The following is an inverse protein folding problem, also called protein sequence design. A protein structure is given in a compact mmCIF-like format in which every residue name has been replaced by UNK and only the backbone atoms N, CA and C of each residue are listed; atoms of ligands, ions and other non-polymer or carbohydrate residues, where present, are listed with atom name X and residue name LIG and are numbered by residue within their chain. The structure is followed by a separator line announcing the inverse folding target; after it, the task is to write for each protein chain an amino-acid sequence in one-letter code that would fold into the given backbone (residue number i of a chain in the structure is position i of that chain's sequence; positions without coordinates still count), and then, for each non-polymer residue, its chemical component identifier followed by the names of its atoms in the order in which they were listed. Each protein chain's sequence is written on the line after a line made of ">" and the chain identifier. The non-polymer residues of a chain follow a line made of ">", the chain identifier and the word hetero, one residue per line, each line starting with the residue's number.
data_IF_535399619099
#
_entry.id   IF_535399619099
#
_cell.length_a   1.000
_cell.length_b   1.000
_cell.length_c   1.000
_cell.angle_alpha   90.00
_cell.angle_beta   90.00
_cell.angle_gamma   90.00
#
_symmetry.space_group_name_H-M   'P 1'
#
loop_
_entity.id
_entity.type
_entity.pdbx_description
1 polymer ?
#
# COMPACT_ATOMS: atom_id res chain seq x y z
N UNK A 1 -14.19 12.94 -15.32
CA UNK A 1 -14.63 11.62 -15.00
C UNK A 1 -13.50 11.09 -14.80
N UNK A 2 -13.43 9.91 -13.73
CA UNK A 2 -12.98 9.12 -13.54
C UNK A 2 -12.52 8.11 -12.10
N UNK A 3 -13.75 8.79 -11.64
CA UNK A 3 -13.30 8.13 -9.99
C UNK A 3 -13.24 6.48 -9.33
N UNK A 4 -13.35 6.02 -10.30
CA UNK A 4 -14.19 5.10 -10.08
C UNK A 4 -13.22 3.24 -11.02
N UNK A 5 -12.86 4.10 -12.18
CA UNK A 5 -12.13 2.98 -12.89
C UNK A 5 -10.67 3.58 -13.68
N UNK A 6 -10.13 4.24 -13.10
CA UNK A 6 -8.66 4.76 -13.28
C UNK A 6 -7.50 3.68 -13.87
N UNK A 7 -7.77 1.84 -13.32
CA UNK A 7 -6.65 1.49 -13.37
C UNK A 7 -6.74 0.83 -15.22
N UNK A 8 -7.88 1.22 -15.77
CA UNK A 8 -8.32 1.07 -17.10
C UNK A 8 -7.29 1.56 -18.17
N UNK A 9 -6.65 2.75 -17.68
CA UNK A 9 -5.61 3.89 -18.48
C UNK A 9 -4.20 3.07 -18.18
N UNK A 10 -3.78 2.00 -17.43
CA UNK A 10 -2.63 1.52 -16.88
C UNK A 10 -2.44 -0.26 -17.40
N UNK A 11 -3.03 -0.45 -18.07
CA UNK A 11 -3.44 -1.78 -17.92
C UNK A 11 -2.60 -2.45 -18.51
N UNK A 12 -1.13 -1.70 -19.56
CA UNK A 12 -0.56 -2.70 -20.33
C UNK A 12 1.33 -2.27 -19.00
N UNK A 13 0.62 -1.27 -18.19
CA UNK A 13 2.20 -0.94 -17.17
C UNK A 13 1.76 -2.16 -16.06
N UNK A 14 3.05 -2.52 -15.05
CA UNK A 14 3.33 -3.16 -14.16
C UNK A 14 2.89 -2.71 -12.73
N UNK A 15 3.06 -3.10 -12.04
CA UNK A 15 2.34 -3.05 -10.55
C UNK A 15 3.07 -1.74 -9.95
N UNK A 16 4.59 -2.70 -10.06
CA UNK A 16 5.83 -1.33 -9.82
C UNK A 16 6.01 -0.15 -10.56
N UNK A 17 5.35 0.19 -11.61
CA UNK A 17 5.26 1.36 -12.83
C UNK A 17 4.05 2.26 -12.57
N UNK A 18 2.72 2.11 -11.48
CA UNK A 18 1.91 2.59 -11.45
C UNK A 18 2.14 3.50 -9.71
N UNK A 19 1.26 4.72 -9.53
CA UNK A 19 1.23 5.62 -8.02
C UNK A 19 -0.03 4.97 -7.74
N UNK A 20 -0.66 4.66 -6.75
CA UNK A 20 -1.85 4.06 -6.25
C UNK A 20 -2.59 4.72 -4.96
N UNK A 21 -3.47 5.34 -5.01
CA UNK A 21 -3.67 5.63 -3.21
C UNK A 21 -3.92 4.12 -2.47
N UNK A 22 -3.58 4.32 -1.16
CA UNK A 22 -3.64 3.22 -0.62
C UNK A 22 -3.71 4.13 1.25
N UNK A 23 -4.78 2.67 1.79
CA UNK A 23 -5.80 3.22 3.00
C UNK A 23 -4.87 2.35 4.42
N UNK A 24 -4.61 3.50 5.15
CA UNK A 24 -3.81 3.06 6.55
C UNK A 24 -5.31 2.53 7.08
N UNK A 25 -5.01 1.26 8.20
CA UNK A 25 -6.16 0.51 9.10
C UNK A 25 -7.31 0.67 8.27
N UNK A 26 -7.40 0.24 7.28
CA UNK A 26 -8.41 0.83 6.37
C UNK A 26 -10.10 0.67 6.97
N UNK A 27 -10.10 -0.84 7.88
CA UNK A 27 -11.08 -0.97 8.08
C UNK A 27 -11.90 -0.33 9.57
N UNK A 28 -10.85 0.65 10.30
CA UNK A 28 -11.07 1.11 11.02
C UNK A 28 -11.95 2.69 10.98
N UNK A 29 -13.36 2.73 10.37
CA UNK A 29 -14.31 3.26 9.75
C UNK A 29 -15.25 3.66 11.07
N UNK A 30 -15.69 2.52 12.01
CA UNK A 30 -16.82 2.37 12.83
C UNK A 30 -16.47 2.88 14.11
N UNK A 31 -15.03 3.04 14.37
CA UNK A 31 -14.64 3.63 15.87
C UNK A 31 -15.63 3.92 16.87
N UNK A 32 -16.05 5.49 16.14
CA UNK A 32 -16.49 6.28 16.69
C UNK A 32 -15.88 7.00 17.96
N UNK A 33 -14.60 7.00 17.48
CA UNK A 33 -12.85 7.93 18.83
C UNK A 33 -12.55 8.00 18.11
N UNK A 34 -12.06 9.43 18.15
CA UNK A 34 -11.50 10.26 17.50
C UNK A 34 -10.03 9.89 17.14
N UNK A 35 -9.79 9.16 18.45
CA UNK A 35 -8.25 8.75 18.38
C UNK A 35 -7.59 7.43 17.80
N UNK A 36 -8.75 6.77 17.55
CA UNK A 36 -8.72 5.32 16.88
C UNK A 36 -9.23 5.27 15.45
N UNK A 37 -10.28 6.07 14.97
CA UNK A 37 -10.48 6.18 13.79
C UNK A 37 -9.75 6.68 12.90
N UNK A 38 -9.31 5.82 11.76
CA UNK A 38 -8.50 6.39 10.56
C UNK A 38 -9.18 6.08 9.24
N UNK A 39 -10.35 6.21 8.86
CA UNK A 39 -11.29 6.03 8.09
C UNK A 39 -12.36 6.81 8.39
N UNK A 40 -13.75 6.76 7.55
CA UNK A 40 -14.83 7.03 6.85
C UNK A 40 -15.75 6.64 6.59
N UNK A 41 -15.07 6.15 5.57
CA UNK A 41 -16.01 5.22 4.09
C UNK A 41 -15.61 4.07 4.86
N UNK A 42 -16.25 3.33 4.52
CA UNK A 42 -16.52 1.20 4.20
C UNK A 42 -15.24 0.85 3.25
N UNK A 43 -14.74 -0.28 2.67
CA UNK A 43 -13.89 -0.42 1.32
C UNK A 43 -14.82 -0.22 0.13
N UNK A 44 -15.87 -0.40 0.44
CA UNK A 44 -16.59 -0.07 -1.40
C UNK A 44 -16.84 1.59 -1.64
N UNK A 45 -16.77 2.42 -0.07
CA UNK A 45 -16.58 4.05 -0.69
C UNK A 45 -15.06 4.29 -0.47
N UNK A 46 -14.29 3.60 -0.20
CA UNK A 46 -12.31 3.57 -0.04
C UNK A 46 -12.62 3.49 -1.05
N UNK A 47 -12.87 2.76 -2.19
CA UNK A 47 -12.51 1.64 -3.41
C UNK A 47 -13.14 2.77 -4.69
N UNK A 48 -14.31 3.38 -3.99
CA UNK A 48 -15.19 5.05 -4.89
C UNK A 48 -14.67 5.73 -5.20
N UNK A 49 -13.27 6.13 -3.85
CA UNK A 49 -13.48 7.10 -4.24
C UNK A 49 -11.83 7.07 -4.67
N UNK A 50 -11.36 6.01 -5.32
CA UNK A 50 -9.55 5.67 -5.74
C UNK A 50 -9.09 4.73 -5.24
N UNK A 51 -8.85 4.08 -4.16
CA UNK A 51 -7.94 3.38 -3.30
C UNK A 51 -8.01 2.32 -3.93
N UNK A 52 -6.69 1.49 -4.08
CA UNK A 52 -6.59 0.26 -4.42
C UNK A 52 -5.66 -0.34 -3.73
N UNK A 53 -5.47 0.02 -2.29
CA UNK A 53 -4.14 -0.72 -1.69
C UNK A 53 -4.99 -0.58 -0.43
N UNK A 54 -5.66 -2.04 0.75
CA UNK A 54 -5.99 -1.78 1.98
C UNK A 54 -5.14 -2.79 3.19
N UNK A 55 -4.87 -1.60 4.33
CA UNK A 55 -3.67 -2.16 5.04
C UNK A 55 -5.09 -2.85 6.06
N UNK A 56 -5.45 -4.17 6.42
CA UNK A 56 -6.35 -4.76 7.52
C UNK A 56 -5.92 -5.05 8.53
N UNK A 57 -6.00 -4.94 9.59
CA UNK A 57 -5.55 -5.79 11.04
C UNK A 57 -6.90 -5.94 11.50
N UNK A 58 -7.09 -7.30 11.40
CA UNK A 58 -8.44 -8.32 11.68
C UNK A 58 -7.87 -9.25 13.15
N UNK A 59 -8.99 -9.32 13.87
CA UNK A 59 -9.23 -9.66 15.60
C UNK A 59 -10.66 -10.04 15.53
N UNK A 60 -10.82 -11.57 16.21
CA UNK A 60 -11.83 -12.06 16.16
C UNK A 60 -12.72 -11.28 17.80
N UNK A 61 -13.67 -10.63 17.42
CA UNK A 61 -14.45 -9.85 18.27
C UNK A 61 -15.50 -10.63 18.84
N UNK A 62 -15.58 -10.61 20.19
CA UNK A 62 -16.77 -11.30 21.19
C UNK A 62 -17.77 -9.76 21.00
N UNK A 63 -19.15 -11.06 21.01
CA UNK A 63 -20.36 -9.77 21.01
C UNK A 63 -21.06 -10.69 22.41
N UNK A 64 -21.99 -10.39 22.84
CA UNK A 64 -22.91 -10.96 23.74
C UNK A 64 -24.19 -10.21 23.86
N UNK A 65 -25.31 -10.83 23.11
CA UNK A 65 -26.18 -9.94 23.46
C UNK A 65 -27.68 -10.70 23.67
N UNK A 66 -28.23 -10.54 24.63
CA UNK A 66 -29.43 -11.46 24.97
C UNK A 66 -29.40 -13.08 25.01
N UNK A 67 -27.92 -13.06 25.71
CA UNK A 67 -27.26 -13.86 26.30
C UNK A 67 -26.60 -14.71 25.53
N UNK A 68 -26.87 -14.45 24.14
CA UNK A 68 -26.13 -15.41 23.37
C UNK A 68 -24.57 -14.52 22.60
N UNK A 69 -23.70 -15.63 22.89
CA UNK A 69 -22.25 -15.00 22.34
C UNK A 69 -21.88 -15.04 20.86
N UNK A 70 -21.37 -14.45 20.47
CA UNK A 70 -21.15 -14.88 18.74
C UNK A 70 -19.40 -14.47 18.84
N UNK A 71 -19.08 -14.92 17.83
CA UNK A 71 -17.59 -14.72 17.19
C UNK A 71 -17.66 -14.32 15.86
N UNK A 72 -17.28 -13.00 15.51
CA UNK A 72 -17.05 -12.33 14.23
C UNK A 72 -15.26 -11.67 14.18
N UNK A 73 -14.77 -11.89 12.99
CA UNK A 73 -13.96 -11.33 12.65
C UNK A 73 -14.09 -9.95 12.09
N UNK A 74 -13.49 -8.78 12.93
CA UNK A 74 -13.35 -7.54 12.74
C UNK A 74 -12.24 -6.48 12.20
N UNK A 75 -12.22 -5.32 11.95
CA UNK A 75 -10.97 -4.34 12.16
C UNK A 75 -10.22 -3.46 13.53
N UNK A 76 -9.94 -3.86 13.73
CA UNK A 76 -8.97 -2.97 15.23
C UNK A 76 -8.47 -2.06 14.69
N UNK A 77 -8.19 -1.13 15.71
CA UNK A 77 -6.77 -0.11 15.90
C UNK A 77 -6.22 -0.14 17.48
N UNK A 78 -5.27 -1.18 17.48
CA UNK A 78 -4.54 -0.49 18.79
C UNK A 78 -2.99 -0.94 18.62
N UNK A 79 -2.24 -0.69 19.50
CA UNK A 79 -0.75 -1.21 19.41
C UNK A 79 -0.69 -2.65 19.76
N UNK A 80 0.23 -3.59 19.30
CA UNK A 80 -0.03 -4.75 18.90
C UNK A 80 -0.03 -5.73 20.72
N UNK A 81 1.19 -4.98 21.51
CA UNK A 81 1.50 -5.12 22.94
C UNK A 81 0.57 -5.59 23.42
N UNK A 82 -0.22 -4.45 23.31
CA UNK A 82 -1.68 -4.27 24.39
C UNK A 82 -2.65 -5.04 23.87
N UNK A 83 -2.76 -5.62 23.19
CA UNK A 83 -3.62 -6.98 22.23
C UNK A 83 -3.82 -7.69 23.03
N UNK A 84 -4.69 -7.63 24.04
CA UNK A 84 -5.41 -9.48 25.13
C UNK A 84 -5.77 -10.74 24.19
N UNK A 85 -5.38 -11.40 24.32
CA UNK A 85 -5.86 -12.79 24.02
C UNK A 85 -6.54 -13.44 25.01
N UNK A 86 -7.67 -13.82 24.42
CA UNK A 86 -8.19 -14.67 25.33
C UNK A 86 -8.70 -16.00 24.68
N UNK A 87 -8.14 -17.19 25.36
CA UNK A 87 -9.00 -18.47 25.36
C UNK A 87 -9.88 -19.10 25.04
N UNK A 88 -10.41 -19.80 23.83
CA UNK A 88 -11.92 -20.13 23.79
C UNK A 88 -11.74 -21.45 24.00
N UNK A 89 -12.72 -22.24 24.72
CA UNK A 89 -12.75 -23.47 25.08
C UNK A 89 -14.58 -23.78 24.54
N UNK A 90 -14.24 -25.02 24.12
CA UNK A 90 -15.86 -25.73 23.54
C UNK A 90 -16.10 -24.75 22.35
N UNK A 91 -15.74 -23.96 21.58
CA UNK A 91 -16.35 -23.04 20.36
C UNK A 91 -15.95 -23.70 19.46
N UNK A 92 -16.34 -24.83 18.63
CA UNK A 92 -15.99 -25.33 16.91
C UNK A 92 -15.29 -24.20 16.34
N UNK A 93 -14.24 -24.10 15.57
CA UNK A 93 -13.40 -23.55 14.85
C UNK A 93 -13.05 -22.14 15.22
N UNK A 94 -13.26 -21.82 16.98
CA UNK A 94 -12.64 -20.30 17.38
C UNK A 94 -11.77 -21.10 18.44
N UNK A 95 -10.40 -20.27 18.36
CA UNK A 95 -9.47 -20.98 19.29
C UNK A 95 -9.14 -19.77 20.35
N UNK A 96 -9.27 -18.16 20.02
CA UNK A 96 -9.22 -17.52 20.95
C UNK A 96 -10.24 -16.28 20.21
N UNK A 97 -10.35 -15.05 21.20
CA UNK A 97 -10.81 -13.79 20.64
C UNK A 97 -9.83 -12.82 21.13
N UNK A 98 -9.50 -11.64 20.59
CA UNK A 98 -9.07 -10.64 21.57
C UNK A 98 -9.78 -9.32 22.15
N UNK A 99 -9.13 -8.85 23.05
CA UNK A 99 -9.65 -7.53 23.47
C UNK A 99 -8.86 -6.42 23.10
N UNK A 100 -9.63 -5.24 22.70
CA UNK A 100 -9.01 -4.29 22.13
C UNK A 100 -9.13 -3.10 23.19
N UNK A 101 -9.67 -3.25 24.19
CA UNK A 101 -9.90 -2.55 25.63
C UNK A 101 -10.28 -1.11 25.56
N UNK A 102 -9.89 -0.06 26.82
CA UNK A 102 -10.19 1.27 26.43
C UNK A 102 -9.51 2.00 25.71
N UNK A 103 -7.75 1.61 25.27
CA UNK A 103 -7.25 2.07 24.71
C UNK A 103 -7.46 2.33 22.70
N UNK A 104 -8.24 1.25 22.19
CA UNK A 104 -8.42 0.95 21.07
C UNK A 104 -9.96 0.82 20.80
N UNK A 105 -10.18 0.77 19.66
CA UNK A 105 -11.17 0.29 19.27
C UNK A 105 -11.39 -0.76 17.80
N UNK A 106 -12.72 -1.13 17.92
CA UNK A 106 -13.11 -2.00 16.77
C UNK A 106 -13.78 -1.28 15.56
N UNK A 107 -13.18 -1.83 14.22
CA UNK A 107 -13.36 -1.17 13.22
C UNK A 107 -15.10 -2.33 12.57
N UNK A 108 -14.96 -2.04 11.30
CA UNK A 108 -16.00 -3.19 10.19
C UNK A 108 -16.02 -4.37 10.72
N UNK A 109 -16.46 -5.22 9.81
CA UNK A 109 -16.64 -6.57 9.64
C UNK A 109 -15.59 -7.21 8.66
N UNK A 110 -14.87 -8.43 8.67
CA UNK A 110 -13.98 -9.05 7.11
C UNK A 110 -15.16 -9.19 6.74
N UNK A 111 -16.03 -9.77 6.64
CA UNK A 111 -16.78 -10.42 5.80
C UNK A 111 -17.46 -9.64 4.98
N UNK A 112 -17.99 -8.00 5.95
CA UNK A 112 -18.35 -7.07 4.84
C UNK A 112 -17.31 -6.15 3.87
N UNK A 113 -16.55 -6.13 4.30
CA UNK A 113 -15.10 -5.96 4.00
C UNK A 113 -15.03 -6.76 2.69
N UNK A 114 -14.49 -7.85 2.74
CA UNK A 114 -14.63 -9.12 1.66
C UNK A 114 -15.40 -9.03 0.51
N UNK A 115 -16.77 -8.70 0.82
CA UNK A 115 -17.92 -8.75 0.46
C UNK A 115 -18.16 -7.22 -0.77
N UNK A 116 -17.88 -6.13 -0.18
CA UNK A 116 -17.38 -4.99 -0.35
C UNK A 116 -16.44 -5.06 -2.04
N UNK A 117 -15.10 -5.73 -1.36
CA UNK A 117 -14.13 -5.67 -2.38
C UNK A 117 -14.55 -6.76 -3.74
N UNK A 118 -15.01 -7.74 -3.20
CA UNK A 118 -15.24 -8.66 -4.40
C UNK A 118 -16.57 -8.28 -5.35
N UNK A 119 -17.71 -7.15 -4.93
CA UNK A 119 -18.38 -6.35 -5.40
C UNK A 119 -17.49 -5.61 -6.63
N UNK A 120 -17.07 -4.40 -5.76
CA UNK A 120 -16.12 -3.77 -6.46
C UNK A 120 -15.71 -3.70 -7.86
N UNK A 121 -14.51 -5.06 -7.57
CA UNK A 121 -13.80 -5.26 -9.15
C UNK A 121 -14.94 -6.43 -9.96
N UNK A 122 -15.98 -7.16 -9.30
CA UNK A 122 -16.88 -7.35 -10.20
C UNK A 122 -17.44 -6.34 -11.04
N UNK A 123 -17.69 -5.02 -10.42
CA UNK A 123 -18.47 -4.09 -11.36
C UNK A 123 -17.42 -3.46 -12.05
N UNK A 124 -16.15 -3.70 -11.77
CA UNK A 124 -15.35 -2.31 -12.74
C UNK A 124 -14.18 -3.56 -12.85
N UNK A 125 -14.43 -4.35 -14.01
CA UNK A 125 -13.86 -5.39 -14.45
C UNK A 125 -12.07 -5.02 -14.68
N UNK A 126 -11.50 -3.79 -14.81
CA UNK A 126 -10.43 -3.29 -15.58
C UNK A 126 -9.64 -3.25 -13.88
N UNK A 127 -10.54 -2.66 -12.82
CA UNK A 127 -9.59 -2.62 -12.01
C UNK A 127 -9.22 -3.57 -10.89
N UNK A 128 -8.86 -3.32 -9.47
CA UNK A 128 -7.98 -4.56 -8.49
C UNK A 128 -7.95 -4.30 -7.35
N UNK A 129 -8.33 -4.68 -6.32
CA UNK A 129 -7.57 -4.32 -4.92
C UNK A 129 -6.77 -5.08 -4.07
N UNK A 130 -5.88 -4.67 -3.38
CA UNK A 130 -5.41 -5.50 -2.61
C UNK A 130 -5.36 -4.98 -1.29
N UNK A 131 -5.94 -6.19 -0.55
CA UNK A 131 -6.08 -6.46 1.23
C UNK A 131 -4.80 -6.98 1.57
N UNK A 132 -3.72 -5.85 1.93
CA UNK A 132 -3.27 -6.40 3.05
C UNK A 132 -2.79 -6.97 4.50
N UNK A 133 -3.16 -8.06 5.20
CA UNK A 133 -3.39 -8.14 6.24
C UNK A 133 -1.89 -8.37 7.13
N UNK A 134 -2.24 -7.14 7.84
CA UNK A 134 -0.98 -6.80 8.77
C UNK A 134 -1.47 -7.16 10.16
N UNK A 135 -0.55 -7.08 11.20
CA UNK A 135 -0.81 -7.18 12.64
C UNK A 135 -2.19 -8.05 13.51
N UNK A 136 -2.39 -8.89 12.54
CA UNK A 136 -3.97 -9.69 12.85
C UNK A 136 -3.26 -10.64 13.79
N UNK A 137 -4.64 -11.50 14.20
CA UNK A 137 -5.12 -12.60 15.14
C UNK A 137 -5.88 -13.32 14.25
N UNK A 138 -5.46 -14.47 14.45
CA UNK A 138 -6.70 -15.82 13.74
C UNK A 138 -6.42 -15.80 12.47
N UNK A 139 -4.85 -15.79 11.80
CA UNK A 139 -4.68 -15.69 10.61
C UNK A 139 -5.50 -17.01 9.59
N UNK A 140 -5.52 -18.24 10.24
CA UNK A 140 -6.12 -19.44 9.45
C UNK A 140 -7.46 -18.93 9.28
N UNK A 141 -8.20 -18.56 10.01
CA UNK A 141 -10.18 -18.11 9.75
C UNK A 141 -9.85 -16.91 9.23
N UNK A 142 -8.73 -15.90 8.65
CA UNK A 142 -8.91 -15.09 7.93
C UNK A 142 -8.93 -14.99 6.81
N UNK A 143 -7.44 -16.32 6.40
CA UNK A 143 -7.63 -16.85 5.20
C UNK A 143 -8.76 -17.77 4.62
N UNK A 144 -9.32 -18.75 5.33
CA UNK A 144 -10.23 -18.79 4.71
C UNK A 144 -11.36 -17.80 4.71
N UNK A 145 -12.06 -17.15 5.50
CA UNK A 145 -12.90 -16.35 5.12
C UNK A 145 -12.62 -15.79 3.67
N UNK A 146 -11.19 -15.27 3.13
CA UNK A 146 -10.89 -14.51 1.99
C UNK A 146 -11.40 -15.55 0.74
N UNK A 147 -10.38 -17.12 0.57
CA UNK A 147 -11.25 -18.03 0.18
C UNK A 147 -12.69 -18.05 -0.08
N UNK A 148 -13.06 -18.21 0.94
CA UNK A 148 -14.38 -18.49 0.51
C UNK A 148 -15.29 -17.57 -0.05
N UNK A 149 -14.90 -16.52 0.40
CA UNK A 149 -15.92 -14.98 0.34
C UNK A 149 -16.02 -14.45 -1.05
N UNK A 150 -14.45 -14.45 -1.51
CA UNK A 150 -13.89 -13.68 -2.63
C UNK A 150 -14.46 -14.21 -4.30
N UNK A 151 -14.17 -15.63 -3.54
CA UNK A 151 -14.36 -16.76 -4.70
C UNK A 151 -14.04 -17.01 -6.01
N UNK A 152 -14.88 -16.45 -7.59
CA UNK A 152 -13.74 -16.39 -8.68
C UNK A 152 -12.88 -15.27 -8.64
N UNK A 153 -13.37 -13.77 -7.35
CA UNK A 153 -12.82 -12.42 -7.92
C UNK A 153 -11.64 -12.72 -7.16
N UNK A 154 -11.10 -13.96 -6.49
CA UNK A 154 -10.21 -13.96 -5.71
C UNK A 154 -8.85 -14.42 -6.57
N UNK A 155 -7.44 -13.48 -6.82
CA UNK A 155 -6.37 -13.64 -6.98
C UNK A 155 -5.83 -14.83 -6.59
N UNK A 156 -5.73 -16.07 -7.25
CA UNK A 156 -4.93 -16.92 -6.89
C UNK A 156 -3.72 -17.51 -7.72
N UNK A 157 -3.47 -17.18 -9.27
CA UNK A 157 -2.09 -17.43 -9.47
C UNK A 157 -1.06 -16.80 -8.67
N UNK A 158 0.27 -17.26 -9.06
CA UNK A 158 1.33 -17.37 -7.73
C UNK A 158 2.50 -16.39 -8.37
N UNK A 159 3.37 -16.12 -8.23
CA UNK A 159 4.48 -15.36 -8.48
C UNK A 159 4.74 -14.27 -7.49
N UNK A 160 5.55 -13.58 -8.01
CA UNK A 160 6.39 -12.21 -7.97
C UNK A 160 4.72 -11.15 -8.45
N UNK A 161 4.50 -10.31 -7.72
CA UNK A 161 3.09 -9.50 -8.03
C UNK A 161 3.67 -7.86 -8.79
N UNK A 162 4.81 -7.91 -7.67
CA UNK A 162 5.31 -6.61 -8.21
C UNK A 162 5.76 -6.37 -9.42
N UNK A 163 5.70 -7.20 -10.58
CA UNK A 163 6.01 -7.82 -12.34
C UNK A 163 4.72 -7.69 -13.07
N UNK A 164 3.83 -7.81 -11.99
CA UNK A 164 2.45 -8.14 -12.97
C UNK A 164 2.05 -6.98 -13.44
N UNK A 165 1.23 -7.38 -14.51
CA UNK A 165 0.99 -5.92 -15.06
C UNK A 165 -0.33 -5.61 -14.74
N UNK A 166 -1.29 -4.55 -14.57
CA UNK A 166 -2.75 -3.91 -14.13
C UNK A 166 -3.73 -5.35 -14.73
N UNK A 167 -3.13 -5.46 -16.32
CA UNK A 167 -3.85 -6.49 -16.75
C UNK A 167 -4.22 -7.73 -16.25
N UNK A 168 -3.46 -7.91 -15.54
CA UNK A 168 -3.22 -9.52 -15.27
C UNK A 168 -3.94 -9.88 -13.72
N UNK A 169 -4.25 -8.76 -13.13
CA UNK A 169 -4.58 -8.45 -12.09
C UNK A 169 -6.24 -8.20 -12.07
N UNK A 170 -6.50 -7.50 -12.91
CA UNK A 170 -7.42 -6.60 -13.03
C UNK A 170 -8.99 -7.51 -12.79
N UNK A 171 -9.95 -7.09 -12.49
CA UNK A 171 -11.30 -8.17 -11.87
C UNK A 171 -11.35 -9.07 -10.61
N UNK A 172 -9.80 -9.00 -9.61
CA UNK A 172 -9.22 -9.65 -8.88
C UNK A 172 -9.20 -8.70 -7.54
N UNK A 173 -9.69 -9.91 -6.06
CA UNK A 173 -8.85 -9.22 -4.90
C UNK A 173 -7.78 -9.83 -5.07
N UNK A 174 -6.86 -9.29 -4.57
CA UNK A 174 -5.70 -9.72 -4.57
C UNK A 174 -5.12 -9.30 -2.31
N UNK A 175 -5.40 -10.95 -2.45
CA UNK A 175 -4.74 -11.00 -0.78
C UNK A 175 -3.76 -11.06 -0.16
N UNK A 176 -3.09 -10.36 -0.03
CA UNK A 176 -1.45 -10.84 0.85
C UNK A 176 -1.53 -10.79 2.31
N UNK A 177 -0.67 -11.48 2.64
CA UNK A 177 -0.46 -11.67 4.16
C UNK A 177 0.70 -11.22 5.05
N UNK A 178 1.08 -10.64 6.10
CA UNK A 178 2.13 -10.11 6.41
C UNK A 178 3.41 -11.62 6.53
N UNK A 179 4.40 -11.40 6.22
CA UNK A 179 5.25 -12.53 5.95
C UNK A 179 5.80 -13.53 6.92
N UNK A 180 5.19 -12.87 8.50
CA UNK A 180 5.44 -13.16 9.94
C UNK A 180 4.35 -14.21 9.88
N UNK A 181 3.14 -14.03 9.17
CA UNK A 181 1.64 -15.24 8.93
C UNK A 181 2.10 -16.51 8.56
N UNK A 182 3.38 -16.13 7.87
CA UNK A 182 3.44 -17.84 6.74
C UNK A 182 3.03 -19.48 7.56
N UNK A 183 4.02 -19.64 8.97
CA UNK A 183 3.88 -20.42 9.76
C UNK A 183 2.73 -20.78 10.16
N UNK A 184 1.57 -20.17 10.37
CA UNK A 184 0.10 -20.02 10.55
C UNK A 184 -0.56 -20.68 9.40
N UNK A 185 -0.09 -19.92 8.36
CA UNK A 185 -1.34 -20.26 6.87
C UNK A 185 -0.22 -21.79 6.33
N UNK A 186 0.38 -22.16 6.72
CA UNK A 186 0.89 -23.69 6.25
C UNK A 186 -0.39 -24.76 6.36
N UNK A 187 -0.84 -24.89 7.63
CA UNK A 187 -2.07 -26.18 7.62
C UNK A 187 -3.35 -25.01 6.30
N UNK A 188 -3.27 -23.98 6.75
CA UNK A 188 -4.33 -23.77 5.48
C UNK A 188 -4.60 -23.91 4.22
N UNK A 189 -3.03 -23.98 3.61
CA UNK A 189 -2.40 -24.17 2.22
C UNK A 189 -2.24 -25.47 2.10
N UNK A 190 -1.93 -25.89 3.23
CA UNK A 190 -1.43 -27.70 2.97
C UNK A 190 -3.43 -28.12 2.31
N UNK A 191 -4.22 -27.86 3.94
CA UNK A 191 -5.33 -28.17 3.31
C UNK A 191 -6.20 -28.06 1.74
N UNK A 192 -5.51 -27.19 1.07
CA UNK A 192 -6.41 -27.22 -0.14
C UNK A 192 -5.76 -27.91 -0.73
N UNK A 193 -4.74 -28.80 -0.82
CA UNK A 193 -4.49 -30.19 -1.51
C UNK A 193 -4.08 -29.79 -3.22
N UNK A 194 -2.92 -28.21 -3.06
CA UNK A 194 -3.07 -28.12 -4.26
C UNK A 194 -3.49 -27.23 -5.19
N UNK A 195 -4.64 -26.75 -4.79
CA UNK A 195 -5.68 -26.21 -5.25
C UNK A 195 -4.98 -24.48 -5.45
N UNK A 196 -5.29 -23.90 -6.32
CA UNK A 196 -5.02 -22.27 -6.28
C UNK A 196 -5.90 -21.63 -4.83
N UNK A 197 -5.23 -21.00 -4.05
CA UNK A 197 -5.70 -20.71 -3.16
C UNK A 197 -5.90 -19.22 -3.16
N UNK A 198 -4.77 -18.09 -3.59
CA UNK A 198 -5.11 -17.11 -3.31
C UNK A 198 -4.42 -16.26 -1.67
N UNK A 199 -3.37 -17.57 -1.04
CA UNK A 199 -2.91 -16.71 0.01
C UNK A 199 -1.38 -17.05 -0.71
N UNK A 200 -1.21 -15.10 -0.58
CA UNK A 200 0.54 -14.58 -1.13
C UNK A 200 0.93 -13.60 0.21
N UNK A 201 2.09 -13.66 0.17
CA UNK A 201 2.46 -12.69 1.03
C UNK A 201 2.95 -11.39 1.09
N UNK A 202 3.37 -10.93 1.52
CA UNK A 202 4.08 -9.53 1.48
C UNK A 202 5.14 -9.21 2.79
N UNK A 203 6.11 -8.52 2.35
CA UNK A 203 7.52 -8.53 3.46
C UNK A 203 8.19 -6.54 2.72
N UNK A 204 8.32 -6.03 3.91
CA UNK A 204 8.76 -5.42 3.89
C UNK A 204 10.46 -5.08 3.49
N UNK A 205 11.15 -4.77 2.48
CA UNK A 205 12.60 -4.50 2.61
C UNK A 205 13.62 -3.60 3.60
N UNK A 206 13.34 -2.97 3.71
CA UNK A 206 13.73 -1.72 4.81
C UNK A 206 13.48 -2.40 6.02
N UNK A 207 14.86 -2.53 6.82
CA UNK A 207 14.26 -2.39 8.64
C UNK A 207 15.00 -1.09 8.85
N UNK A 208 14.15 -0.40 9.74
CA UNK A 208 14.45 0.83 10.47
C UNK A 208 15.39 0.81 11.41
N UNK A 209 14.55 -0.19 12.25
CA UNK A 209 15.59 -0.39 13.80
C UNK A 209 16.69 -0.98 13.70
N UNK A 210 17.32 -1.52 12.34
CA UNK A 210 18.79 -2.23 11.80
C UNK A 210 19.12 -1.17 11.23
N UNK A 211 18.84 -0.38 10.56
CA UNK A 211 18.98 0.21 9.08
C UNK A 211 18.75 -0.59 7.86
N UNK A 212 19.28 -1.88 8.06
CA UNK A 212 19.61 -2.56 7.06
C UNK A 212 18.39 -3.02 5.95
N UNK A 213 18.62 -3.24 4.90
CA UNK A 213 17.95 -3.79 3.50
C UNK A 213 17.92 -5.03 3.34
N UNK A 214 16.73 -5.91 3.17
CA UNK A 214 17.30 -7.26 2.43
C UNK A 214 16.88 -7.31 1.13
N UNK A 215 17.72 -8.28 0.97
CA UNK A 215 17.53 -8.46 -0.44
C UNK A 215 16.51 -8.33 -1.19
N UNK A 216 16.22 -8.18 -2.14
CA UNK A 216 14.65 -8.65 -3.10
C UNK A 216 15.45 -9.68 -3.82
N UNK A 217 14.16 -10.84 -3.54
CA UNK A 217 14.21 -12.39 -4.11
C UNK A 217 13.09 -12.09 -5.14
N UNK A 218 13.73 -12.23 -6.44
CA UNK A 218 12.63 -12.40 -7.91
C UNK A 218 11.29 -13.48 -7.92
N UNK A 219 12.11 -14.68 -6.85
CA UNK A 219 10.35 -15.71 -6.67
C UNK A 219 9.72 -15.28 -5.75
N UNK A 220 9.94 -14.67 -4.88
CA UNK A 220 8.99 -14.27 -3.49
C UNK A 220 7.99 -14.61 -4.36
N UNK A 221 6.86 -15.32 -3.86
CA UNK A 221 5.30 -15.31 -3.99
C UNK A 221 4.78 -14.21 -3.14
N UNK A 222 4.20 -13.32 -3.85
CA UNK A 222 3.73 -11.90 -3.52
C UNK A 222 4.39 -11.02 -3.47
N UNK A 223 4.45 -9.87 -2.84
CA UNK A 223 4.55 -8.16 -2.95
C UNK A 223 5.90 -7.96 -1.85
N UNK A 224 7.18 -7.38 -2.35
CA UNK A 224 8.19 -7.29 -1.08
C UNK A 224 8.14 -5.32 -2.21
N UNK A 225 8.27 -4.80 -0.80
CA UNK A 225 8.08 -3.49 -0.43
C UNK A 225 9.19 -2.85 0.24
N UNK A 226 10.05 -1.46 -0.25
CA UNK A 226 10.29 -0.57 0.39
C UNK A 226 9.67 0.69 1.20
N UNK A 227 9.28 0.58 2.36
CA UNK A 227 8.65 1.81 2.73
C UNK A 227 8.63 1.69 4.31
N UNK A 228 8.41 2.45 5.31
CA UNK A 228 8.12 2.54 6.69
C UNK A 228 7.16 3.63 7.30
N UNK A 229 5.97 2.89 8.26
CA UNK A 229 5.87 4.24 8.60
C UNK A 229 6.18 4.87 9.96
N UNK A 230 6.24 6.15 10.12
CA UNK A 230 6.43 6.94 10.84
C UNK A 230 5.23 7.61 12.27
N UNK A 231 6.31 6.63 12.89
CA UNK A 231 5.49 6.72 14.55
C UNK A 231 5.92 8.05 14.79
N UNK A 232 5.65 9.46 14.43
CA UNK A 232 5.58 10.96 14.88
C UNK A 232 3.88 11.84 14.84
N UNK A 233 3.71 12.18 15.97
CA UNK A 233 2.52 13.77 15.20
C UNK A 233 3.36 15.10 14.16
N UNK A 234 4.82 14.91 14.16
CA UNK A 234 5.37 16.26 13.88
C UNK A 234 5.28 15.78 11.95
N UNK A 235 4.38 16.81 11.57
CA UNK A 235 4.61 16.50 10.13
C UNK A 235 5.93 16.64 9.62
N UNK A 236 6.45 17.50 10.38
CA UNK A 236 8.20 17.48 9.61
C UNK A 236 9.33 16.94 9.46
N UNK A 237 9.03 16.33 10.79
CA UNK A 237 9.26 14.99 10.77
C UNK A 237 8.83 13.46 9.83
N UNK A 238 7.66 13.71 9.91
CA UNK A 238 7.37 12.75 9.28
C UNK A 238 7.57 12.66 7.73
N UNK A 239 7.57 13.54 7.16
CA UNK A 239 7.77 14.45 5.84
C UNK A 239 9.61 14.15 5.70
N UNK A 240 10.70 14.14 6.43
CA UNK A 240 11.92 14.11 6.52
C UNK A 240 12.49 12.91 6.72
N UNK A 241 11.65 12.13 7.23
CA UNK A 241 11.21 10.29 6.98
C UNK A 241 10.93 9.49 5.86
N UNK A 242 9.70 9.77 5.05
CA UNK A 242 9.80 9.82 4.08
C UNK A 242 10.30 9.59 3.00
N UNK A 243 10.70 11.39 2.96
CA UNK A 243 12.13 11.10 1.94
C UNK A 243 13.35 11.11 2.10
N UNK A 244 13.42 10.70 3.17
CA UNK A 244 14.73 9.35 3.78
C UNK A 244 14.63 8.12 3.00
N UNK A 245 13.29 7.20 3.31
CA UNK A 245 13.12 5.96 3.15
C UNK A 245 12.72 5.68 1.58
N UNK A 246 12.31 6.71 0.70
CA UNK A 246 12.48 6.72 -0.50
C UNK A 246 13.70 6.67 -0.99
N UNK A 247 14.24 7.84 -0.98
CA UNK A 247 15.62 7.73 -1.01
C UNK A 247 16.73 6.42 -1.12
N UNK A 248 16.68 5.83 0.17
CA UNK A 248 17.16 5.20 0.57
C UNK A 248 16.95 3.56 -0.47
N UNK A 249 15.45 3.84 -0.68
CA UNK A 249 14.78 2.90 -1.50
C UNK A 249 15.07 2.57 -3.07
N UNK A 250 16.31 3.95 -3.40
CA UNK A 250 16.13 3.89 -4.75
C UNK A 250 17.77 2.81 -4.80
N UNK A 251 18.30 2.59 -4.22
CA UNK A 251 19.51 1.54 -3.71
C UNK A 251 18.95 0.34 -3.99
N UNK A 252 17.46 0.01 -3.67
CA UNK A 252 17.59 -1.42 -3.81
C UNK A 252 17.34 -2.34 -5.55
N UNK A 253 16.75 -3.69 -5.43
CA UNK A 253 16.19 -3.88 -6.51
C UNK A 253 15.19 -3.09 -7.62
N UNK A 254 15.14 -3.07 -8.59
CA UNK A 254 14.39 -2.26 -9.36
C UNK A 254 12.97 -2.37 -9.14
N UNK A 255 12.27 -4.12 -9.32
CA UNK A 255 11.11 -3.77 -9.28
C UNK A 255 10.31 -4.14 -7.98
N UNK A 256 11.10 -3.56 -6.95
CA UNK A 256 10.66 -3.37 -5.62
C UNK A 256 9.75 -2.16 -5.74
N UNK A 257 8.53 -2.48 -4.40
CA UNK A 257 7.34 -0.84 -4.72
C UNK A 257 7.95 -0.23 -3.68
N UNK A 258 7.89 1.09 -3.82
CA UNK A 258 8.13 2.37 -2.93
C UNK A 258 6.61 2.21 -2.29
N UNK A 259 6.52 2.49 -0.69
CA UNK A 259 5.57 2.86 0.04
C UNK A 259 5.96 3.93 0.68
N UNK A 260 4.92 5.30 0.44
CA UNK A 260 4.95 6.33 1.81
C UNK A 260 3.80 6.11 2.17
N UNK A 261 4.15 6.95 3.77
CA UNK A 261 2.96 6.78 4.68
C UNK A 261 2.77 8.51 4.59
N UNK A 262 1.66 9.07 3.98
CA UNK A 262 1.32 10.51 4.49
C UNK A 262 0.51 10.66 5.61
N UNK A 263 0.63 9.81 6.79
CA UNK A 263 -0.10 9.98 7.80
C UNK A 263 0.70 10.61 9.11
N UNK A 264 -0.09 10.96 10.45
CA UNK A 264 0.78 11.08 11.77
C UNK A 264 0.47 10.26 12.79
N UNK A 265 1.52 9.94 14.03
CA UNK A 265 0.65 9.10 15.01
C UNK A 265 0.46 10.02 16.06
N UNK A 266 -0.43 9.76 16.94
CA UNK A 266 -0.43 10.14 18.35
C UNK A 266 -1.06 9.21 19.13
N UNK A 267 -0.89 9.09 20.28
CA UNK A 267 -1.65 8.40 21.08
C UNK A 267 -2.94 8.72 21.59
N UNK A 268 -2.81 10.04 21.58
CA UNK A 268 -4.33 10.64 22.74
C UNK A 268 -4.71 11.72 21.50
N UNK A 269 -4.04 12.28 20.58
CA UNK A 269 -4.86 13.33 19.13
C UNK A 269 -5.35 12.68 18.40
N UNK A 270 -6.26 13.41 17.86
CA UNK A 270 -7.43 13.35 17.27
C UNK A 270 -6.65 12.64 15.73
N UNK A 271 -6.91 11.84 14.88
CA UNK A 271 -6.64 11.30 14.04
C UNK A 271 -7.18 12.15 12.52
N UNK A 272 -8.40 12.90 12.55
CA UNK A 272 -8.78 13.62 11.74
C UNK A 272 -8.27 14.99 11.61
N UNK A 273 -7.73 15.61 12.52
CA UNK A 273 -7.50 16.48 12.98
C UNK A 273 -6.06 16.89 12.28
N UNK A 274 -5.37 15.46 12.97
CA UNK A 274 -4.03 15.44 12.14
C UNK A 274 -3.48 15.39 10.46
N UNK A 275 -5.13 14.16 10.01
CA UNK A 275 -5.37 14.30 8.87
C UNK A 275 -5.83 15.37 7.91
N UNK A 276 -6.78 16.49 8.53
CA UNK A 276 -6.28 17.47 8.14
C UNK A 276 -5.35 18.93 7.73
N UNK A 277 -4.30 18.42 8.64
CA UNK A 277 -3.03 19.38 8.71
C UNK A 277 -2.30 18.32 7.57
N UNK A 278 -1.95 17.49 7.76
CA UNK A 278 -1.69 16.33 6.93
C UNK A 278 -1.43 16.76 5.61
N UNK A 279 -3.29 16.92 5.20
CA UNK A 279 -3.81 17.26 4.19
C UNK A 279 -4.03 18.51 3.37
N UNK A 280 -3.50 19.83 4.49
CA UNK A 280 -3.61 21.42 4.06
C UNK A 280 -2.38 21.71 2.64
N UNK A 281 -3.04 22.14 1.18
CA UNK A 281 -2.24 23.28 0.61
C UNK A 281 -0.68 22.67 0.66
N UNK A 282 -0.27 23.14 1.93
CA UNK A 282 1.28 23.04 1.95
C UNK A 282 1.89 21.95 2.42
N UNK A 283 0.85 21.26 2.94
CA UNK A 283 1.57 19.69 3.32
C UNK A 283 1.56 19.29 2.26
N UNK A 284 0.28 18.98 1.08
CA UNK A 284 0.43 18.29 0.26
C UNK A 284 1.30 18.89 -1.28
N UNK A 285 1.78 19.98 -0.79
CA UNK A 285 3.18 20.65 -1.57
C UNK A 285 4.07 19.42 -1.08
N UNK A 286 4.22 19.97 -0.18
CA UNK A 286 5.99 18.84 0.78
C UNK A 286 5.59 17.79 0.18
N UNK A 287 4.20 16.98 0.15
CA UNK A 287 4.30 15.16 -0.24
C UNK A 287 4.42 15.22 -1.61
N UNK A 288 4.16 15.66 -3.00
CA UNK A 288 4.35 16.21 -4.11
C UNK A 288 6.07 16.32 -4.23
N UNK A 289 6.87 17.00 -3.50
CA UNK A 289 8.17 17.45 -3.68
C UNK A 289 9.25 16.57 -2.93
N UNK A 290 8.45 15.85 -1.66
CA UNK A 290 9.09 14.63 -1.21
C UNK A 290 9.14 12.84 -2.17
N UNK A 291 8.24 13.25 -2.69
CA UNK A 291 8.12 12.08 -4.01
C UNK A 291 9.12 12.28 -5.02
N UNK A 292 8.57 13.66 -5.62
CA UNK A 292 9.29 14.08 -6.96
C UNK A 292 11.08 13.78 -6.43
N UNK A 293 11.25 14.33 -5.32
CA UNK A 293 13.07 13.83 -4.99
C UNK A 293 13.25 12.49 -4.69
N UNK A 294 12.27 11.65 -4.06
CA UNK A 294 12.50 10.20 -4.12
C UNK A 294 12.75 9.39 -5.48
N UNK A 295 11.79 10.12 -6.83
CA UNK A 295 12.00 9.43 -7.86
C UNK A 295 13.38 9.70 -8.50
N UNK A 296 13.80 11.22 -8.29
CA UNK A 296 14.85 11.50 -9.38
C UNK A 296 16.48 10.82 -8.31
N UNK A 297 16.03 10.44 -7.30
CA UNK A 297 17.42 9.95 -6.46
C UNK A 297 17.06 8.61 -7.23
N UNK A 298 16.20 8.02 -7.38
CA UNK A 298 15.96 6.72 -7.86
C UNK A 298 16.36 6.42 -9.42
N UNK A 299 16.51 7.78 -10.00
CA UNK A 299 16.66 7.53 -11.05
C UNK A 299 18.41 7.77 -11.40
N UNK A 300 18.93 8.90 -10.58
CA UNK A 300 20.61 9.11 -10.29
C UNK A 300 21.22 8.18 -10.12
N UNK A 301 20.65 7.44 -8.90
CA UNK A 301 21.20 6.02 -8.10
C UNK A 301 21.58 5.00 -9.16
N UNK A 302 20.67 4.71 -10.15
CA UNK A 302 20.32 3.36 -10.73
C UNK A 302 21.50 4.10 -12.57
N UNK A 303 20.94 4.75 -12.73
CA UNK A 303 22.09 5.31 -14.66
C UNK A 303 23.05 6.01 -13.78
N UNK A 304 23.52 6.19 -13.05
CA UNK A 304 24.80 7.17 -12.46
C UNK A 304 24.91 8.27 -13.83
N UNK A 305 25.87 8.32 -14.50
CA UNK A 305 26.82 8.91 -16.18
C UNK A 305 26.02 8.21 -17.60
N UNK A 306 24.92 7.34 -17.04
CA UNK A 306 24.48 6.82 -18.26
C UNK A 306 22.67 7.74 -18.22
N UNK A 307 22.51 8.32 -17.28
CA UNK A 307 21.42 9.10 -17.21
C UNK A 307 21.00 9.32 -18.33
N UNK A 308 21.60 10.54 -18.95
CA UNK A 308 21.29 11.12 -20.31
C UNK A 308 20.86 9.94 -21.01
N UNK A 309 21.67 9.19 -21.27
CA UNK A 309 21.87 8.15 -22.65
C UNK A 309 20.05 7.03 -22.48
N UNK A 310 19.90 6.81 -21.23
CA UNK A 310 19.15 5.84 -20.54
C UNK A 310 17.61 6.83 -20.91
N UNK A 311 17.78 8.02 -20.63
CA UNK A 311 16.41 8.76 -21.27
C UNK A 311 16.28 9.00 -22.35
N UNK A 312 17.42 9.41 -22.70
CA UNK A 312 17.35 9.94 -24.63
C UNK A 312 16.73 8.59 -25.18
N UNK A 313 17.10 7.23 -24.93
CA UNK A 313 16.22 6.02 -25.05
C UNK A 313 14.80 5.45 -24.96
N UNK A 314 14.54 6.47 -23.54
CA UNK A 314 13.04 6.13 -23.42
C UNK A 314 12.94 7.46 -23.89
N UNK A 315 13.24 8.48 -24.81
CA UNK A 315 11.85 9.21 -25.54
C UNK A 315 11.37 8.50 -27.13
N UNK A 316 12.57 7.90 -27.31
CA UNK A 316 12.84 7.52 -28.78
C UNK A 316 12.02 5.88 -29.17
N UNK A 317 11.56 5.18 -27.84
CA UNK A 317 11.38 4.01 -27.89
C UNK A 317 9.74 3.34 -27.40
N UNK A 318 9.03 4.53 -27.68
CA UNK A 318 7.94 4.46 -26.60
C UNK A 318 7.71 3.40 -26.04
N UNK A 319 7.07 3.30 -24.76
CA UNK A 319 6.24 2.23 -24.12
C UNK A 319 7.53 1.62 -23.06
N UNK A 320 7.69 1.00 -23.47
CA UNK A 320 9.27 -0.37 -23.33
C UNK A 320 9.83 0.13 -22.23
N UNK A 321 10.56 1.34 -22.28
CA UNK A 321 11.69 1.99 -21.52
C UNK A 321 10.41 3.22 -20.65
N UNK A 322 9.77 3.83 -20.67
CA UNK A 322 9.46 4.27 -20.30
C UNK A 322 8.95 3.77 -19.07
N UNK A 323 8.15 2.42 -19.08
CA UNK A 323 7.91 1.52 -18.27
C UNK A 323 9.30 1.24 -17.12
N UNK A 324 10.30 0.98 -17.73
CA UNK A 324 11.26 0.85 -16.83
C UNK A 324 11.47 2.44 -16.17
N UNK A 325 11.78 3.36 -16.72
CA UNK A 325 11.70 4.58 -15.92
C UNK A 325 10.07 5.15 -14.91
N UNK A 326 9.15 4.13 -15.08
CA UNK A 326 8.29 4.41 -13.98
C UNK A 326 8.21 3.38 -13.28
N UNK A 327 9.21 2.38 -13.15
CA UNK A 327 10.07 1.49 -12.42
C UNK A 327 10.51 2.16 -11.33
N UNK A 328 10.50 3.25 -10.95
CA UNK A 328 11.08 4.39 -10.47
C UNK A 328 10.36 4.90 -9.61
N UNK A 329 9.69 4.70 -8.49
CA UNK A 329 8.82 5.69 -8.07
C UNK A 329 8.28 5.04 -6.65
N UNK A 330 7.78 5.90 -5.55
CA UNK A 330 6.64 5.71 -4.81
C UNK A 330 5.36 5.21 -5.32
N UNK A 331 5.09 3.99 -5.45
CA UNK A 331 4.21 3.22 -6.01
C UNK A 331 2.91 3.60 -4.87
N UNK A 332 2.84 3.55 -3.52
CA UNK A 332 1.62 3.45 -2.82
C UNK A 332 1.82 4.23 -2.04
N UNK A 333 0.96 5.48 -1.98
CA UNK A 333 0.45 6.53 -0.79
C UNK A 333 -0.67 6.08 0.27
N UNK A 334 -0.34 5.55 1.30
CA UNK A 334 -0.85 4.88 2.71
C UNK A 334 -1.00 6.41 3.50
N UNK A 335 -2.84 6.23 3.15
CA UNK A 335 -3.51 7.53 4.28
C UNK A 335 -4.57 7.51 5.02
N UNK A 336 -4.80 8.41 6.06
CA UNK A 336 -5.93 8.47 6.90
C UNK A 336 -7.17 9.10 5.82
N UNK A 337 -8.47 8.53 6.22
CA UNK A 337 -9.82 9.13 5.71
C UNK A 337 -9.55 9.57 4.29
N UNK A 338 -9.42 8.06 3.83
CA UNK A 338 -9.52 8.43 2.30
C UNK A 338 -11.15 9.23 1.96
N UNK A 339 -11.00 10.28 0.67
CA UNK A 339 -11.47 10.50 0.05
C UNK A 339 -11.24 10.83 -1.31
N UNK A 340 -11.83 11.24 -2.00
CA UNK A 340 -12.06 11.15 -3.44
C UNK A 340 -10.58 12.38 -4.02
N UNK A 341 -10.88 13.29 -3.36
CA UNK A 341 -9.89 14.31 -3.98
C UNK A 341 -8.38 13.94 -3.35
N UNK A 342 -8.10 13.44 -2.14
CA UNK A 342 -6.66 12.53 -1.61
C UNK A 342 -6.40 11.68 -3.37
N UNK A 343 -7.41 11.21 -3.19
CA UNK A 343 -7.00 9.60 -4.64
C UNK A 343 -6.29 10.57 -5.64
N UNK A 344 -7.57 11.50 -5.85
CA UNK A 344 -6.47 12.05 -7.51
C UNK A 344 -5.56 12.89 -6.98
N UNK A 345 -5.28 13.39 -6.11
CA UNK A 345 -4.05 14.22 -5.73
C UNK A 345 -2.37 13.19 -6.16
N UNK A 346 -2.98 11.43 -5.34
CA UNK A 346 -1.98 10.28 -5.80
C UNK A 346 -2.04 10.24 -7.15
N UNK A 347 -3.19 9.77 -7.67
CA UNK A 347 -2.88 9.57 -8.88
C UNK A 347 -2.30 10.27 -9.70
N UNK A 348 -2.42 11.37 -9.97
CA UNK A 348 -1.87 12.86 -10.40
C UNK A 348 -0.41 12.78 -10.15
N UNK A 349 0.15 12.07 -9.52
CA UNK A 349 2.20 11.70 -9.59
C UNK A 349 2.15 10.71 -10.96
N UNK A 350 1.04 10.10 -10.87
CA UNK A 350 1.68 9.24 -12.29
C UNK A 350 1.36 10.36 -13.81
N UNK A 351 0.87 11.35 -13.78
CA UNK A 351 1.26 12.41 -15.02
C UNK A 351 2.03 13.83 -14.47
N UNK A 352 2.77 13.79 -12.97
CA UNK A 352 4.10 14.24 -12.90
C UNK A 352 5.01 13.00 -12.79
N UNK A 353 5.44 12.09 -12.76
CA UNK A 353 6.12 11.37 -13.27
C UNK A 353 6.65 11.12 -14.70
N UNK A 354 5.64 11.22 -15.85
CA UNK A 354 5.85 11.50 -16.90
C UNK A 354 6.54 13.09 -17.36
N UNK A 355 5.75 13.91 -16.42
CA UNK A 355 6.34 15.72 -16.75
C UNK A 355 8.21 15.12 -15.80
N UNK A 356 8.19 14.84 -14.79
CA UNK A 356 9.67 15.25 -14.26
C UNK A 356 10.63 14.36 -15.28
N UNK A 357 10.37 13.32 -15.96
CA UNK A 357 10.84 12.70 -16.33
C UNK A 357 11.43 13.46 -17.95
N UNK A 358 10.21 13.63 -18.84
CA UNK A 358 10.92 15.12 -19.83
C UNK A 358 11.42 16.29 -19.40
N UNK A 359 11.05 17.02 -17.96
CA UNK A 359 12.16 18.01 -17.46
C UNK A 359 13.45 17.47 -17.28
N UNK A 360 13.58 16.40 -17.14
CA UNK A 360 14.87 15.86 -16.69
C UNK A 360 15.92 15.01 -18.12
N UNK A 361 15.02 14.96 -18.95
CA UNK A 361 15.30 15.09 -20.68
C UNK A 361 15.90 16.08 -21.27
N UNK A 362 16.26 17.53 -20.74
CA UNK A 362 16.10 18.59 -21.30
C UNK A 362 17.19 18.98 -20.45
N UNK A 363 18.51 18.79 -21.54
CA UNK A 363 19.95 19.20 -20.77
C UNK A 363 19.67 20.76 -20.43
N UNK A 364 20.78 21.00 -19.47
CA UNK A 364 20.34 21.89 -18.62
C UNK A 364 20.97 23.13 -19.68
N UNK A 365 20.92 24.19 -19.56
CA UNK A 365 21.27 25.39 -20.52
C UNK A 365 22.74 25.06 -20.73
N UNK A 366 23.63 25.23 -21.87
CA UNK A 366 25.43 25.06 -21.63
C UNK A 366 25.04 26.80 -21.31
N UNK A 367 25.49 26.68 -20.16
CA UNK A 367 26.47 28.08 -20.13
C UNK A 367 27.35 28.73 -20.90
N UNK A 368 27.58 29.89 -21.19
CA UNK A 368 28.39 30.32 -21.85
C UNK A 368 29.51 30.21 -22.01
N UNK A 369 29.72 29.44 -23.41
CA UNK A 369 31.30 28.57 -23.64
C UNK A 369 32.17 29.64 -23.35
N UNK A 370 33.48 29.48 -22.59
CA UNK A 370 33.86 30.95 -22.36
C UNK A 370 34.86 31.15 -23.68
N UNK A 371 34.57 32.08 -24.35
CA UNK A 371 35.47 32.47 -25.11
C UNK A 371 37.04 32.54 -25.50
N UNK A 372 37.28 31.75 -26.65
CA UNK A 372 38.56 31.27 -26.87
C UNK A 372 39.51 32.71 -26.53
N UNK A 373 40.30 32.78 -25.73
CA UNK A 373 41.22 33.81 -25.66
C UNK A 373 42.06 34.38 -26.78
N UNK A 374 41.76 35.66 -27.49
CA UNK A 374 42.56 35.86 -28.63
C UNK A 374 43.97 35.69 -28.39
N UNK A 375 44.83 34.94 -29.63
CA UNK A 375 46.10 34.84 -29.48
C UNK A 375 46.57 35.76 -29.56
N UNK A 376 47.38 36.35 -28.97
CA UNK A 376 48.20 37.64 -29.26
C UNK A 376 50.09 37.46 -29.18
#
# INVERSE_FOLDING_TARGET
>A
MAGNDYLSNYQNLRLNEVVMPGSHDAGVYTANKSNVQTQALDIAGQANAGCRFFDLRIATYKSTVGGQTTYTNKAFHLDQSLVVDHKVKNTPGITSYQNVGHAGGWGGGLDDMLDDARTFVTTNPTEFLILKFSKCANWSSIANACITRLGPAHYTDAGNLNNKTVRQLSGRVITVFDESARPKLIPVITAQGGRPHGILFIKALYDSDSGSSKTYDPNFWGIQYFGKFSSTDKVGKNTAKQGRTLVNGAATHMDVLGMMYWTTTGLLGDIRQRNNTMWNQTNVAALQQTWKSGLEASITQRFGNEKDSAMLLAQTHGGALGGRLKSFMPNIVMMDFVDQQKCDIVEQLNAVAATSLLQLMIPAPRGPQPHPNPIG
#
